data_IF_839811340079
#
_entry.id   IF_839811340079
#
_cell.length_a   1.000
_cell.length_b   1.000
_cell.length_c   1.000
_cell.angle_alpha   90.00
_cell.angle_beta   90.00
_cell.angle_gamma   90.00
#
_symmetry.space_group_name_H-M   'P 1'
#
loop_
_entity.id
_entity.type
_entity.pdbx_description
1 polymer ?
#
# COMPACT_ATOMS: atom_id res chain seq x y z
N UNK A 1 -1.80 -31.45 16.30
CA UNK A 1 -0.74 -31.99 16.73
C UNK A 1 0.16 -30.71 16.92
N UNK A 2 1.02 -30.51 17.31
CA UNK A 2 1.66 -29.03 17.55
C UNK A 2 2.84 -29.99 16.72
N UNK A 3 3.53 -29.02 16.06
CA UNK A 3 4.58 -29.42 14.47
C UNK A 3 5.79 -29.85 15.65
N UNK A 4 6.56 -31.11 14.94
CA UNK A 4 7.74 -31.57 15.36
C UNK A 4 9.05 -30.40 16.12
N UNK A 5 8.90 -29.40 15.70
CA UNK A 5 9.95 -28.85 15.59
C UNK A 5 9.58 -27.28 16.68
N UNK A 6 8.29 -27.20 17.44
CA UNK A 6 7.49 -26.09 18.11
C UNK A 6 7.40 -24.86 17.36
N UNK A 7 7.16 -24.84 16.23
CA UNK A 7 7.01 -23.77 15.32
C UNK A 7 5.75 -24.03 14.65
N UNK A 8 4.43 -22.74 14.76
CA UNK A 8 3.31 -23.14 14.15
C UNK A 8 3.62 -23.01 13.16
N UNK A 9 3.29 -24.00 12.02
CA UNK A 9 3.41 -23.87 10.62
C UNK A 9 2.09 -23.06 9.71
N UNK A 10 1.23 -23.79 10.18
CA UNK A 10 -0.64 -22.95 10.21
C UNK A 10 -0.72 -21.60 10.60
N UNK A 11 -0.29 -20.58 9.99
CA UNK A 11 -0.32 -19.48 10.53
C UNK A 11 -1.84 -18.65 9.02
N UNK A 12 -2.41 -17.98 9.90
CA UNK A 12 -3.08 -17.18 9.51
C UNK A 12 -2.63 -15.54 8.89
N UNK A 13 -2.50 -15.62 7.86
CA UNK A 13 -1.66 -14.44 7.32
C UNK A 13 -3.21 -13.80 6.49
N UNK A 14 -2.98 -12.29 7.07
CA UNK A 14 -3.81 -11.08 6.75
C UNK A 14 -4.75 -11.43 5.07
N UNK A 15 -3.59 -11.71 4.12
CA UNK A 15 -3.80 -12.00 2.56
C UNK A 15 -5.14 -13.20 3.11
N UNK A 16 -4.48 -14.25 3.89
CA UNK A 16 -5.71 -15.84 4.44
C UNK A 16 -6.63 -15.51 4.94
N UNK A 17 -6.83 -14.28 5.83
CA UNK A 17 -7.95 -13.86 6.27
C UNK A 17 -8.92 -13.50 5.38
N UNK A 18 -8.17 -12.57 4.46
CA UNK A 18 -9.24 -11.44 3.48
C UNK A 18 -9.93 -12.52 2.64
N UNK A 19 -9.24 -13.40 2.28
CA UNK A 19 -9.73 -14.55 1.51
C UNK A 19 -10.99 -15.40 2.26
N UNK A 20 -10.51 -15.76 3.53
CA UNK A 20 -11.41 -16.55 3.93
C UNK A 20 -13.01 -15.43 4.42
N UNK A 21 -12.84 -14.52 4.32
CA UNK A 21 -13.78 -13.76 4.82
C UNK A 21 -14.69 -12.88 3.54
N UNK A 22 -13.81 -13.35 2.40
CA UNK A 22 -14.75 -13.25 0.72
C UNK A 22 -15.74 -14.47 0.39
N UNK A 23 -15.00 -15.60 0.99
CA UNK A 23 -15.74 -16.85 0.96
C UNK A 23 -16.90 -16.98 1.48
N UNK A 24 -16.97 -16.15 2.54
CA UNK A 24 -18.49 -16.21 3.37
C UNK A 24 -19.43 -15.37 2.83
N UNK A 25 -18.97 -14.80 1.64
CA UNK A 25 -20.57 -13.98 1.06
C UNK A 25 -20.08 -14.23 -0.57
N UNK A 26 -21.41 -14.93 -1.06
CA UNK A 26 -21.61 -15.96 -2.40
C UNK A 26 -21.21 -14.70 -3.56
N UNK A 27 -21.84 -13.36 -3.08
CA UNK A 27 -22.22 -12.01 -4.12
C UNK A 27 -20.94 -11.40 -4.30
N UNK A 28 -19.73 -11.68 -2.98
CA UNK A 28 -18.88 -10.70 -3.47
C UNK A 28 -17.52 -10.97 -4.65
N UNK A 29 -17.65 -9.46 -5.40
CA UNK A 29 -16.98 -9.58 -6.48
C UNK A 29 -15.16 -9.49 -6.54
N UNK A 30 -15.46 -10.30 -5.30
CA UNK A 30 -13.72 -9.74 -4.78
C UNK A 30 -12.56 -8.67 -5.40
N UNK A 31 -13.51 -7.20 -5.36
CA UNK A 31 -12.95 -5.98 -5.45
C UNK A 31 -12.31 -5.73 -3.94
N UNK A 32 -12.96 -5.70 -3.30
CA UNK A 32 -12.32 -5.44 -1.98
C UNK A 32 -11.34 -6.32 -1.66
N UNK A 33 -11.49 -7.48 -1.81
CA UNK A 33 -10.11 -8.09 -1.61
C UNK A 33 -8.64 -7.55 -2.29
N UNK A 34 -9.00 -7.19 -3.43
CA UNK A 34 -8.06 -7.22 -4.27
C UNK A 34 -7.36 -5.81 -4.35
N UNK A 35 -8.21 -4.93 -3.36
CA UNK A 35 -8.17 -3.45 -2.72
C UNK A 35 -6.73 -4.26 -1.57
N UNK A 36 -7.81 -4.71 -0.44
CA UNK A 36 -6.80 -5.13 0.25
C UNK A 36 -5.74 -5.70 -0.09
N UNK A 37 -5.10 -6.34 -0.92
CA UNK A 37 -3.85 -7.24 -1.55
C UNK A 37 -3.22 -6.13 -2.20
N UNK A 38 -3.66 -5.02 -2.94
CA UNK A 38 -2.60 -4.24 -3.28
C UNK A 38 -2.25 -3.10 -1.80
N UNK A 39 -3.14 -2.62 -1.40
CA UNK A 39 -2.80 -2.02 0.01
C UNK A 39 -1.57 -2.46 1.02
N UNK A 40 -1.81 -3.75 1.13
CA UNK A 40 -0.35 -4.97 1.81
C UNK A 40 0.50 -4.44 1.03
N UNK A 41 0.91 -4.80 -0.46
CA UNK A 41 1.95 -4.69 -0.85
C UNK A 41 2.21 -3.83 -0.66
N UNK A 42 1.87 -2.18 -1.18
CA UNK A 42 2.54 -0.95 -1.11
C UNK A 42 2.92 -1.07 0.34
N UNK A 43 2.05 -0.98 1.65
CA UNK A 43 2.87 -1.00 2.60
C UNK A 43 3.96 -1.94 3.17
N UNK A 44 4.41 -3.32 2.67
CA UNK A 44 5.34 -3.92 2.54
C UNK A 44 6.68 -3.41 1.59
N UNK A 45 6.31 -2.18 0.67
CA UNK A 45 7.17 -1.54 -0.24
C UNK A 45 7.97 -0.74 0.37
N UNK A 46 6.84 0.39 1.03
CA UNK A 46 6.75 0.89 1.99
C UNK A 46 8.24 0.17 3.17
N UNK A 47 7.31 -0.30 3.99
CA UNK A 47 8.41 -0.92 5.20
C UNK A 47 9.79 -1.22 5.05
N UNK A 48 9.88 -1.49 3.55
CA UNK A 48 11.33 -2.18 2.85
C UNK A 48 11.98 -0.91 2.72
N UNK A 49 11.23 0.65 1.75
CA UNK A 49 11.98 1.05 1.44
C UNK A 49 12.75 2.43 3.07
N UNK A 50 12.03 2.23 3.94
CA UNK A 50 11.94 2.65 5.41
C UNK A 50 13.64 2.44 5.81
N UNK A 51 13.75 0.87 5.69
CA UNK A 51 14.24 0.19 6.47
C UNK A 51 15.84 -0.02 5.46
N UNK A 52 15.76 -0.03 4.17
CA UNK A 52 16.71 0.16 3.30
C UNK A 52 17.06 1.82 3.46
N UNK A 53 16.91 2.78 3.53
CA UNK A 53 16.61 4.12 3.72
C UNK A 53 17.74 4.42 5.08
N UNK A 54 17.21 3.70 5.98
CA UNK A 54 18.21 4.05 6.98
C UNK A 54 19.49 3.27 7.36
N UNK A 55 19.85 2.72 6.30
CA UNK A 55 21.09 1.76 5.67
C UNK A 55 21.23 2.54 4.29
N UNK A 56 20.79 2.95 3.47
CA UNK A 56 21.76 4.13 3.01
C UNK A 56 22.30 5.25 2.89
N UNK A 57 22.21 5.95 4.13
CA UNK A 57 22.54 6.78 4.27
C UNK A 57 21.42 8.36 3.23
N UNK A 58 20.25 8.19 3.36
CA UNK A 58 19.16 8.86 3.30
C UNK A 58 18.57 9.82 4.05
N UNK A 59 19.43 9.40 5.34
CA UNK A 59 18.91 10.01 6.59
C UNK A 59 20.66 11.28 6.75
N UNK A 60 21.14 11.42 6.21
CA UNK A 60 22.92 12.00 6.48
C UNK A 60 24.13 12.30 5.84
N UNK A 61 24.18 12.11 4.30
CA UNK A 61 25.22 12.50 3.40
C UNK A 61 25.00 13.39 2.24
N UNK A 62 25.24 14.55 1.85
CA UNK A 62 25.12 14.84 1.24
C UNK A 62 23.98 16.04 1.04
N UNK A 63 24.44 17.13 1.67
CA UNK A 63 24.03 18.75 1.55
C UNK A 63 22.99 19.17 0.35
N UNK A 64 21.91 18.39 0.21
CA UNK A 64 21.29 18.88 -0.64
C UNK A 64 19.78 19.28 0.03
N UNK A 65 19.90 20.65 0.48
CA UNK A 65 18.74 21.50 0.69
C UNK A 65 18.04 21.71 -0.29
N UNK A 66 16.69 21.62 -0.15
CA UNK A 66 16.15 21.91 -1.43
C UNK A 66 16.11 23.59 -1.24
N UNK A 67 15.54 24.05 -2.38
CA UNK A 67 15.78 25.49 -2.70
C UNK A 67 14.61 26.14 -1.57
N UNK A 68 14.19 25.79 -0.53
CA UNK A 68 13.60 26.20 0.59
C UNK A 68 13.46 26.22 1.57
N UNK A 69 15.08 24.91 1.90
CA UNK A 69 15.79 25.32 3.29
C UNK A 69 15.26 23.89 4.26
N UNK A 70 14.14 23.62 4.02
CA UNK A 70 13.75 22.32 4.43
C UNK A 70 14.35 20.90 4.37
N UNK A 71 14.32 20.10 5.51
CA UNK A 71 14.68 18.17 5.35
C UNK A 71 13.87 17.59 4.27
N UNK A 72 14.15 17.93 3.28
CA UNK A 72 13.47 16.96 2.13
C UNK A 72 12.80 15.68 2.65
N UNK A 73 11.60 15.64 3.20
CA UNK A 73 10.79 14.64 3.62
C UNK A 73 10.88 13.21 2.23
N UNK A 74 12.02 13.01 1.94
CA UNK A 74 12.11 11.94 0.74
C UNK A 74 11.31 10.86 0.94
N UNK A 75 10.89 10.06 2.01
CA UNK A 75 10.44 9.27 2.41
C UNK A 75 8.77 9.69 2.23
N UNK A 76 8.00 10.26 2.21
CA UNK A 76 6.69 10.63 2.35
C UNK A 76 6.17 10.54 1.02
N UNK A 77 7.10 11.35 0.38
CA UNK A 77 7.31 11.64 -1.32
C UNK A 77 6.82 9.94 -1.55
N UNK A 78 8.17 9.24 -1.34
CA UNK A 78 7.89 7.76 -1.88
C UNK A 78 7.37 7.21 -1.05
N UNK A 79 6.59 7.40 -0.16
CA UNK A 79 5.10 6.83 -0.09
C UNK A 79 4.43 6.78 -0.52
N UNK A 80 3.85 8.00 -1.10
CA UNK A 80 2.87 8.45 -1.47
C UNK A 80 2.85 7.96 -3.12
N UNK A 81 4.08 8.22 -4.06
CA UNK A 81 3.76 7.69 -5.28
C UNK A 81 3.81 6.14 -5.17
N UNK A 82 4.79 5.21 -3.95
CA UNK A 82 4.40 3.72 -4.20
C UNK A 82 2.44 3.32 -3.80
N UNK A 83 1.95 4.34 -2.58
CA UNK A 83 0.41 3.76 -2.77
C UNK A 83 -0.32 4.55 -3.99
N UNK A 84 -0.07 5.48 -4.56
CA UNK A 84 -0.98 5.89 -5.87
C UNK A 84 -0.80 4.55 -6.75
N UNK A 85 0.51 4.46 -6.80
CA UNK A 85 0.95 3.47 -7.90
C UNK A 85 0.26 2.29 -7.87
N UNK A 86 0.09 1.70 -6.51
CA UNK A 86 -0.79 0.17 -6.03
C UNK A 86 -1.63 0.01 -6.15
N UNK A 87 -2.03 1.33 -5.71
CA UNK A 87 -3.86 1.25 -5.79
C UNK A 87 -4.14 1.44 -7.24
N UNK A 88 -3.85 2.44 -8.41
CA UNK A 88 -3.82 2.40 -9.43
C UNK A 88 -3.94 1.26 -10.30
N UNK A 89 -3.10 0.62 -10.00
CA UNK A 89 -2.84 -1.12 -10.40
C UNK A 89 -3.82 -2.14 -9.70
N UNK A 90 -4.48 -2.04 -8.74
CA UNK A 90 -5.66 -2.92 -8.15
C UNK A 90 -6.97 -2.36 -9.08
N UNK A 91 -7.30 -1.86 -9.92
CA UNK A 91 -8.32 -1.74 -10.73
C UNK A 91 -9.57 -1.50 -9.99
N UNK A 92 -9.56 -1.05 -8.65
CA UNK A 92 -10.57 -1.37 -8.12
C UNK A 92 -11.28 0.18 -7.06
N UNK A 93 -10.28 0.97 -7.63
CA UNK A 93 -10.28 2.64 -7.01
C UNK A 93 -10.81 3.20 -8.44
N UNK A 94 -11.42 4.38 -8.45
CA UNK A 94 -11.44 5.49 -9.10
C UNK A 94 -11.61 7.16 -8.91
N UNK A 95 -11.05 7.22 -7.61
CA UNK A 95 -10.03 8.60 -7.10
C UNK A 95 -9.52 8.32 -5.62
N UNK A 96 -8.61 9.22 -5.94
CA UNK A 96 -7.79 9.34 -4.31
C UNK A 96 -7.13 10.42 -3.82
N UNK A 97 -7.59 10.39 -2.83
CA UNK A 97 -7.45 11.92 -2.38
C UNK A 97 -5.89 11.51 -1.27
N UNK A 98 -4.77 12.60 -1.79
CA UNK A 98 -3.39 11.93 -0.50
C UNK A 98 -3.49 13.26 0.47
N UNK A 99 -2.67 13.47 1.40
CA UNK A 99 -2.51 15.00 2.18
C UNK A 99 -1.10 15.36 1.21
N UNK A 100 -0.39 14.36 0.80
CA UNK A 100 0.80 15.20 -0.22
C UNK A 100 0.16 15.62 -1.59
N UNK A 101 -1.25 15.48 -1.91
CA UNK A 101 -1.70 15.86 -3.02
C UNK A 101 -3.17 16.84 -2.73
N UNK A 102 -2.57 18.03 -3.52
CA UNK A 102 -3.64 19.59 -3.49
C UNK A 102 -4.89 18.94 -3.97
N UNK A 103 -4.60 18.11 -5.37
CA UNK A 103 -5.77 17.79 -6.03
C UNK A 103 -6.82 16.38 -5.77
N UNK A 104 -7.31 16.45 -6.25
CA UNK A 104 -8.16 15.01 -6.27
C UNK A 104 -7.16 13.88 -7.13
N UNK A 105 -6.86 12.55 -7.51
CA UNK A 105 -6.21 11.62 -8.30
C UNK A 105 -7.31 11.32 -8.83
N UNK A 106 -7.33 11.49 -10.23
CA UNK A 106 -8.20 10.76 -10.94
C UNK A 106 -7.75 9.64 -11.77
N UNK A 107 -8.29 7.95 -11.77
CA UNK A 107 -7.39 7.04 -12.14
C UNK A 107 -8.11 6.74 -13.60
N UNK A 108 -7.30 6.72 -14.09
CA UNK A 108 -7.70 6.58 -16.39
C UNK A 108 -8.57 5.38 -16.24
N UNK A 109 -9.33 5.61 -16.68
CA UNK A 109 -10.77 5.11 -17.31
C UNK A 109 -10.66 3.60 -17.60
N UNK A 110 -9.44 3.18 -18.24
CA UNK A 110 -9.06 1.94 -18.86
C UNK A 110 -8.24 0.96 -17.15
N UNK A 111 -8.47 1.76 -16.40
CA UNK A 111 -8.03 1.19 -14.74
C UNK A 111 -8.88 1.36 -13.71
N UNK A 112 -9.60 1.90 -13.90
CA UNK A 112 -10.95 2.13 -12.76
C UNK A 112 -11.91 0.88 -12.25
N UNK A 113 -11.97 0.94 -11.29
CA UNK A 113 -13.07 -0.07 -10.46
C UNK A 113 -14.34 0.27 -9.91
N UNK A 114 -15.64 -0.44 -9.88
CA UNK A 114 -16.43 -0.02 -9.56
C UNK A 114 -16.27 0.90 -8.37
N UNK A 115 -17.36 1.94 -7.74
CA UNK A 115 -16.73 3.58 -7.34
C UNK A 115 -17.37 2.41 -5.67
N UNK A 116 -16.15 2.30 -4.89
CA UNK A 116 -16.32 2.42 -3.63
C UNK A 116 -16.97 3.43 -2.73
N UNK A 117 -17.79 3.54 -2.21
CA UNK A 117 -18.35 4.21 -1.53
C UNK A 117 -17.88 4.15 -0.13
N UNK A 118 -17.20 4.86 0.75
CA UNK A 118 -16.82 4.44 2.33
C UNK A 118 -17.86 5.81 3.16
N UNK A 119 -18.81 5.20 3.75
CA UNK A 119 -19.20 6.18 4.94
C UNK A 119 -18.95 6.12 5.84
#
# INVERSE_FOLDING_TARGET
MPSEYGIETDSVTLQRFVLNEQRKYPEATGDLTNLLTCLLTAVKAISSAVRKAGLAQLYGVAGNVNVQGEEVKKLDVLSNELMINMLKSSYTVCAMVSEEDENMIEVEVGKQGRPFRIG
#
